data_IF_157506023395
#
_entry.id   IF_157506023395
#
_cell.length_a   1.000
_cell.length_b   1.000
_cell.length_c   1.000
_cell.angle_alpha   90.00
_cell.angle_beta   90.00
_cell.angle_gamma   90.00
#
_symmetry.space_group_name_H-M   'P 1'
#
loop_
_entity.id
_entity.type
_entity.pdbx_description
1 polymer ?
#
# COMPACT_ATOMS: atom_id res chain seq x y z
N UNK A 1 18.73 -4.49 -14.50
CA UNK A 1 17.99 -3.34 -14.22
C UNK A 1 16.67 -3.81 -13.75
N UNK A 2 16.36 -4.03 -12.33
CA UNK A 2 15.33 -5.53 -12.11
C UNK A 2 13.75 -4.26 -12.70
N UNK A 3 12.99 -5.48 -13.70
CA UNK A 3 11.61 -5.02 -13.64
C UNK A 3 10.77 -5.00 -12.56
N UNK A 4 10.55 -3.86 -11.43
CA UNK A 4 9.84 -3.88 -10.71
C UNK A 4 8.17 -4.26 -11.09
N UNK A 5 7.75 -4.82 -11.26
CA UNK A 5 6.46 -5.70 -11.86
C UNK A 5 5.48 -4.84 -10.52
N UNK A 6 4.84 -3.95 -11.45
CA UNK A 6 3.63 -3.23 -10.96
C UNK A 6 2.53 -3.31 -10.47
N UNK A 7 1.95 -4.82 -10.27
CA UNK A 7 1.51 -5.88 -9.95
C UNK A 7 1.09 -5.20 -8.20
N UNK A 8 -0.84 -4.88 -8.89
CA UNK A 8 -1.78 -4.89 -7.58
C UNK A 8 -1.55 -5.66 -6.84
N UNK A 9 -1.31 -5.60 -5.40
CA UNK A 9 -1.41 -6.71 -4.37
C UNK A 9 -2.86 -6.47 -3.40
N UNK A 10 -3.25 -7.25 -2.56
CA UNK A 10 -4.64 -7.27 -2.02
C UNK A 10 -4.47 -6.36 -0.50
N UNK A 11 -4.56 -5.73 -0.24
CA UNK A 11 -4.48 -5.34 0.92
C UNK A 11 -3.85 -5.79 2.01
N UNK A 12 -4.54 -6.93 2.17
CA UNK A 12 -4.33 -8.24 3.25
C UNK A 12 -2.57 -8.39 2.99
N UNK A 13 -2.39 -8.35 1.47
CA UNK A 13 -1.19 -8.87 0.78
C UNK A 13 -0.17 -7.92 1.76
N UNK A 14 -0.48 -6.88 0.94
CA UNK A 14 0.72 -5.54 1.56
C UNK A 14 0.52 -5.23 3.34
N UNK A 15 -0.56 -5.07 4.08
CA UNK A 15 -0.35 -5.19 5.15
C UNK A 15 1.16 -5.89 5.89
N UNK A 16 0.55 -7.79 5.42
CA UNK A 16 1.53 -8.68 6.06
C UNK A 16 3.51 -8.35 5.57
N UNK A 17 3.11 -7.59 3.98
CA UNK A 17 4.90 -6.87 3.61
C UNK A 17 5.19 -6.42 4.28
N UNK A 18 4.82 -5.21 4.59
CA UNK A 18 4.91 -4.22 5.59
C UNK A 18 4.90 -4.03 6.99
N UNK A 19 4.18 -5.15 7.36
CA UNK A 19 4.07 -5.09 8.92
C UNK A 19 2.96 -4.16 9.57
N UNK A 20 2.12 -3.72 8.38
CA UNK A 20 0.79 -2.82 8.60
C UNK A 20 -0.08 -3.49 8.92
N UNK A 21 -1.22 -3.27 10.05
CA UNK A 21 -2.36 -3.40 9.96
C UNK A 21 -3.47 -3.01 9.04
N UNK A 22 -4.01 -4.33 8.27
CA UNK A 22 -5.09 -3.98 7.07
C UNK A 22 -5.94 -3.05 7.54
N UNK A 23 -6.24 -2.33 8.51
CA UNK A 23 -7.13 -1.10 9.21
C UNK A 23 -6.63 -0.23 8.57
N UNK A 24 -4.97 0.18 8.97
CA UNK A 24 -4.37 0.86 8.89
C UNK A 24 -4.28 1.29 7.13
N UNK A 25 -3.93 0.49 6.46
CA UNK A 25 -4.06 0.61 4.85
C UNK A 25 -5.97 1.25 4.42
N UNK A 26 -6.28 0.74 5.08
CA UNK A 26 -7.93 1.07 4.88
C UNK A 26 -8.36 2.46 4.97
N UNK A 27 -7.70 2.62 6.23
CA UNK A 27 -8.02 4.02 6.36
C UNK A 27 -7.27 5.14 5.83
N UNK A 28 -5.94 5.06 5.29
CA UNK A 28 -5.01 5.55 4.54
C UNK A 28 -5.98 5.99 2.93
N UNK A 29 -6.48 4.65 2.63
CA UNK A 29 -7.28 4.56 1.51
C UNK A 29 -8.38 5.77 1.43
N UNK A 30 -9.01 5.59 3.19
CA UNK A 30 -10.65 6.14 3.14
C UNK A 30 -9.99 7.72 2.85
N UNK A 31 -8.97 8.01 3.61
CA UNK A 31 -8.67 9.65 3.93
C UNK A 31 -7.91 10.09 2.48
N UNK A 32 -7.63 9.58 1.36
CA UNK A 32 -7.16 9.86 0.12
C UNK A 32 -5.38 9.77 0.27
N UNK A 33 -5.15 8.74 1.28
CA UNK A 33 -3.46 9.28 1.61
C UNK A 33 -2.79 8.34 0.73
N UNK A 34 -3.20 7.24 0.56
CA UNK A 34 -3.24 6.06 -0.26
C UNK A 34 -3.95 5.64 -1.40
N UNK A 35 -3.45 5.24 -2.67
CA UNK A 35 -4.66 5.14 -4.07
C UNK A 35 -4.73 3.42 -4.19
N UNK A 36 -5.93 3.30 -3.64
CA UNK A 36 -6.53 2.00 -3.78
C UNK A 36 -7.71 1.84 -5.06
N UNK A 37 -7.44 0.76 -5.80
CA UNK A 37 -7.65 0.28 -7.25
C UNK A 37 -8.97 -0.96 -6.95
N UNK A 38 -10.09 -0.47 -7.50
CA UNK A 38 -11.09 -1.65 -6.98
C UNK A 38 -11.29 -2.33 -8.51
N UNK A 39 -11.69 -3.24 -7.82
CA UNK A 39 -12.06 -4.19 -8.72
C UNK A 39 -13.32 -5.40 -8.71
N UNK A 40 -14.74 -4.60 -8.69
CA UNK A 40 -15.81 -5.25 -8.26
C UNK A 40 -15.56 -5.13 -6.09
N UNK A 41 -15.59 -6.18 -5.74
CA UNK A 41 -15.73 -6.28 -4.66
C UNK A 41 -14.01 -6.40 -4.30
N UNK A 42 -13.25 -6.53 -4.95
CA UNK A 42 -11.75 -6.76 -4.53
C UNK A 42 -11.12 -4.98 -4.58
N UNK A 43 -10.04 -5.26 -3.57
CA UNK A 43 -9.53 -3.77 -3.00
C UNK A 43 -7.98 -3.91 -3.52
N UNK A 44 -7.26 -3.31 -4.02
CA UNK A 44 -6.18 -3.80 -4.22
C UNK A 44 -5.22 -2.48 -4.09
N UNK A 45 -3.67 -2.53 -3.69
CA UNK A 45 -3.15 -1.06 -3.93
C UNK A 45 -1.73 -1.83 -4.57
N UNK A 46 -1.03 -0.24 -5.05
CA UNK A 46 0.33 -0.66 -5.68
C UNK A 46 1.35 -0.99 -4.26
N UNK A 47 2.10 -1.70 -4.62
CA UNK A 47 3.59 -1.51 -3.48
C UNK A 47 4.18 -0.20 -3.18
N UNK A 48 4.45 0.32 -4.18
CA UNK A 48 4.91 1.34 -4.74
C UNK A 48 4.42 2.57 -4.03
N UNK A 49 3.45 2.83 -3.80
CA UNK A 49 2.50 3.39 -3.32
C UNK A 49 2.56 3.39 -1.56
N UNK A 50 2.44 2.15 -1.10
CA UNK A 50 2.66 2.15 0.11
C UNK A 50 4.38 2.46 1.06
N UNK A 51 5.34 1.66 -0.12
CA UNK A 51 6.28 2.40 -0.10
C UNK A 51 6.81 3.58 0.29
N UNK A 52 6.33 4.36 -0.56
CA UNK A 52 6.33 5.69 -0.09
C UNK A 52 5.94 6.63 0.70
N UNK A 53 4.92 5.83 1.99
CA UNK A 53 4.38 6.28 3.15
C UNK A 53 5.60 6.57 3.81
N UNK A 54 6.65 5.39 4.01
CA UNK A 54 7.59 5.60 4.61
C UNK A 54 8.39 6.50 4.71
N UNK A 55 8.47 7.30 6.04
CA UNK A 55 9.52 8.95 5.78
C UNK A 55 10.55 7.93 7.21
N UNK A 56 11.70 8.22 6.53
CA UNK A 56 12.97 8.21 7.46
C UNK A 56 13.19 8.44 8.27
N UNK A 57 13.34 7.82 9.73
CA UNK A 57 13.52 8.45 11.17
C UNK A 57 14.41 9.27 11.60
N UNK A 58 15.48 9.25 10.33
CA UNK A 58 16.89 9.86 11.27
C UNK A 58 16.54 11.49 10.34
N UNK A 59 15.58 12.10 9.70
CA UNK A 59 15.11 13.21 8.81
C UNK A 59 14.41 13.93 9.92
N UNK A 60 15.17 14.35 10.65
CA UNK A 60 14.38 15.56 11.99
C UNK A 60 15.51 16.85 11.51
#
# INVERSE_FOLDING_TARGET
>A
MSNTQNTLRSVKQEAQRVGIGERTLRRWIAEGKLTGYKAGKLLRVRPSDVDALFVPTNSF
#
